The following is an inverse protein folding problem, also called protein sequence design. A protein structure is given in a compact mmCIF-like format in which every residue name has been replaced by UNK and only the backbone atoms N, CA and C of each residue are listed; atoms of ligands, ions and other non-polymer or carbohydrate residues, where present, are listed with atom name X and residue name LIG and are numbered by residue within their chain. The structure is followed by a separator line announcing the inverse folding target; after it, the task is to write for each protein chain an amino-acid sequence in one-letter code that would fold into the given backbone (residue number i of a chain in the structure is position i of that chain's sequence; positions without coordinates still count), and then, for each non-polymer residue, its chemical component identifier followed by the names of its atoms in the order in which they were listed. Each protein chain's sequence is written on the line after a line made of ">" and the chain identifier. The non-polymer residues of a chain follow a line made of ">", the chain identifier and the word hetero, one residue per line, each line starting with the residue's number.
data_IF_841417855176
#
_entry.id   IF_841417855176
#
_cell.length_a   1.000
_cell.length_b   1.000
_cell.length_c   1.000
_cell.angle_alpha   90.00
_cell.angle_beta   90.00
_cell.angle_gamma   90.00
#
_symmetry.space_group_name_H-M   'P 1'
#
loop_
_entity.id
_entity.type
_entity.pdbx_description
1 polymer ?
#
# COMPACT_ATOMS: atom_id res chain seq x y z
N UNK A 1 4.02 51.40 3.71
CA UNK A 1 4.63 49.89 3.84
C UNK A 1 4.94 50.03 4.93
N UNK A 2 4.69 48.65 5.81
CA UNK A 2 4.66 48.20 6.92
C UNK A 2 6.23 48.03 6.86
N UNK A 3 6.74 48.59 7.78
CA UNK A 3 8.12 48.31 7.81
C UNK A 3 8.92 47.15 9.26
N UNK A 4 7.73 46.31 9.40
CA UNK A 4 7.94 45.00 9.67
C UNK A 4 8.71 43.58 8.94
N UNK A 5 8.72 44.18 7.79
CA UNK A 5 9.36 42.77 7.03
C UNK A 5 11.11 43.26 6.70
N UNK A 6 11.87 42.64 7.06
CA UNK A 6 13.10 42.92 6.78
C UNK A 6 13.41 42.75 5.27
N UNK A 7 14.52 44.32 5.53
CA UNK A 7 15.01 44.47 4.27
C UNK A 7 16.13 43.13 3.75
N UNK A 8 16.11 43.08 2.27
CA UNK A 8 16.42 42.06 1.76
C UNK A 8 15.88 40.91 1.64
N UNK A 9 14.35 40.30 1.66
CA UNK A 9 13.61 39.34 1.76
C UNK A 9 13.66 38.71 0.15
N UNK A 10 14.64 37.76 -0.47
CA UNK A 10 14.63 37.11 -1.52
C UNK A 10 13.82 35.56 -1.26
N UNK A 11 13.41 35.50 -2.26
CA UNK A 11 12.38 34.35 -2.81
C UNK A 11 12.47 33.63 -4.11
N UNK A 12 13.05 32.39 -4.38
CA UNK A 12 13.33 31.80 -5.47
C UNK A 12 12.47 30.69 -4.94
N UNK A 13 11.17 31.11 -6.65
CA UNK A 13 10.33 29.34 -6.85
C UNK A 13 11.05 28.79 -8.01
N UNK A 14 10.77 27.22 -7.69
CA UNK A 14 11.12 26.25 -8.44
C UNK A 14 9.95 26.05 -9.42
N UNK A 15 9.83 26.01 -10.63
CA UNK A 15 8.64 25.23 -11.37
C UNK A 15 9.01 23.77 -11.57
N UNK A 16 8.55 22.81 -11.67
CA UNK A 16 8.61 21.21 -12.25
C UNK A 16 7.34 21.49 -12.91
N UNK A 17 8.24 21.31 -14.28
CA UNK A 17 7.10 21.11 -15.49
C UNK A 17 7.47 19.54 -16.37
N UNK A 18 6.28 19.02 -16.22
CA UNK A 18 5.83 17.56 -16.47
C UNK A 18 5.69 18.04 -17.93
N UNK A 19 6.99 17.93 -18.96
CA UNK A 19 6.21 18.25 -20.23
C UNK A 19 5.53 16.90 -20.72
N UNK A 20 6.40 15.65 -20.03
CA UNK A 20 5.08 14.53 -21.14
C UNK A 20 3.55 14.34 -20.03
N UNK A 21 3.40 14.88 -19.31
CA UNK A 21 2.35 14.19 -18.26
C UNK A 21 1.05 14.77 -18.94
N UNK A 22 0.13 14.06 -18.66
CA UNK A 22 -1.33 14.40 -19.45
C UNK A 22 -2.17 15.10 -18.36
N UNK A 23 -2.55 16.16 -18.40
CA UNK A 23 -3.83 16.77 -17.76
C UNK A 23 -4.72 16.24 -17.27
N UNK A 24 -4.99 16.09 -16.48
CA UNK A 24 -6.51 15.01 -16.15
C UNK A 24 -7.18 15.90 -15.16
N UNK A 25 -8.63 16.48 -14.81
CA UNK A 25 -9.76 17.02 -14.41
C UNK A 25 -11.06 16.22 -13.92
N UNK A 26 -10.97 14.78 -14.39
CA UNK A 26 -12.07 14.24 -13.83
C UNK A 26 -11.82 12.63 -13.68
N UNK A 27 -12.38 12.09 -13.17
CA UNK A 27 -12.31 10.34 -12.71
C UNK A 27 -12.34 9.61 -13.68
N UNK A 28 -12.68 9.80 -15.20
CA UNK A 28 -13.02 9.42 -16.29
C UNK A 28 -11.33 9.70 -17.12
N UNK A 29 -11.22 10.48 -16.89
CA UNK A 29 -9.47 10.89 -17.56
C UNK A 29 -8.60 10.24 -17.11
N UNK A 30 -8.81 10.46 -15.66
CA UNK A 30 -7.61 10.16 -14.86
C UNK A 30 -7.90 8.16 -14.83
N UNK A 31 -8.85 7.39 -14.90
CA UNK A 31 -8.47 6.62 -15.04
C UNK A 31 -8.25 5.93 -16.37
N UNK A 32 -8.77 6.48 -17.34
CA UNK A 32 -8.08 5.89 -18.81
C UNK A 32 -6.42 6.29 -18.96
N UNK A 33 -5.86 7.64 -18.59
CA UNK A 33 -5.00 7.47 -19.03
C UNK A 33 -3.62 7.04 -17.69
N UNK A 34 -4.16 6.69 -16.83
CA UNK A 34 -3.25 5.94 -16.01
C UNK A 34 -3.23 3.99 -16.60
N UNK A 35 -4.51 3.46 -16.70
CA UNK A 35 -4.68 2.45 -17.20
C UNK A 35 -4.23 2.29 -18.93
N UNK A 36 -3.56 3.58 -19.62
CA UNK A 36 -2.84 3.57 -20.49
C UNK A 36 -0.99 4.01 -20.15
N UNK A 37 -1.18 4.24 -19.08
CA UNK A 37 0.66 3.63 -18.15
C UNK A 37 0.86 5.09 -18.53
N UNK A 38 0.38 6.50 -19.06
CA UNK A 38 1.08 7.68 -18.77
C UNK A 38 1.15 8.24 -17.22
N UNK A 39 1.81 9.02 -17.36
CA UNK A 39 2.67 9.93 -16.51
C UNK A 39 1.22 10.97 -16.64
N UNK A 40 0.56 11.61 -15.37
CA UNK A 40 -0.43 12.10 -15.72
C UNK A 40 -0.37 13.66 -14.48
N UNK A 41 -0.85 14.87 -14.51
CA UNK A 41 -0.49 16.07 -13.93
C UNK A 41 -2.03 16.30 -13.18
N UNK A 42 -2.04 16.69 -12.41
CA UNK A 42 -3.90 16.89 -11.73
C UNK A 42 -3.64 18.41 -11.77
N UNK A 43 -5.18 19.05 -12.72
CA UNK A 43 -5.57 20.33 -13.14
C UNK A 43 -7.00 21.01 -11.85
N UNK A 44 -7.38 19.35 -11.50
CA UNK A 44 -8.42 19.92 -10.27
C UNK A 44 -8.39 18.31 -9.13
N UNK A 45 -9.26 18.49 -7.85
CA UNK A 45 -9.37 18.03 -7.13
C UNK A 45 -10.02 16.49 -7.77
N UNK A 46 -9.72 15.42 -7.38
CA UNK A 46 -10.82 14.09 -8.54
C UNK A 46 -11.39 13.60 -7.43
N UNK A 47 -12.71 13.43 -7.66
CA UNK A 47 -13.47 12.40 -6.53
C UNK A 47 -13.60 11.15 -8.00
N UNK A 48 -13.56 10.07 -7.30
CA UNK A 48 -13.38 8.62 -8.27
C UNK A 48 -14.67 8.07 -8.49
N UNK A 49 -15.02 7.86 -9.39
CA UNK A 49 -16.49 7.02 -9.48
C UNK A 49 -17.26 8.00 -10.02
N UNK A 50 -17.12 9.25 -10.21
CA UNK A 50 -18.35 10.56 -10.75
C UNK A 50 -18.26 10.47 -12.06
N UNK A 51 -19.41 11.27 -12.79
CA UNK A 51 -19.58 11.66 -13.93
C UNK A 51 -18.46 13.08 -13.76
N UNK A 52 -18.74 13.46 -15.25
CA UNK A 52 -18.16 14.98 -15.44
C UNK A 52 -19.11 16.15 -14.74
N UNK A 53 -20.54 15.82 -14.62
CA UNK A 53 -21.20 16.71 -13.79
C UNK A 53 -20.94 16.20 -11.95
N UNK A 54 -19.77 15.64 -11.41
CA UNK A 54 -19.84 15.11 -10.45
C UNK A 54 -21.00 13.92 -9.80
N UNK A 55 -21.45 13.76 -10.59
CA UNK A 55 -22.94 12.55 -10.31
C UNK A 55 -21.97 11.26 -9.89
N UNK A 56 -22.58 10.47 -8.75
CA UNK A 56 -21.53 9.44 -8.25
C UNK A 56 -22.84 8.15 -9.31
N UNK A 57 -21.33 7.46 -9.94
CA UNK A 57 -21.86 6.68 -11.16
C UNK A 57 -22.67 5.10 -10.00
N UNK A 58 -23.71 4.78 -11.20
CA UNK A 58 -24.37 3.68 -11.02
C UNK A 58 -23.08 2.54 -9.99
N UNK A 59 -23.75 1.61 -8.44
CA UNK A 59 -22.97 0.97 -8.53
C UNK A 59 -22.30 -0.50 -9.06
N UNK A 60 -22.75 -0.61 -10.46
CA UNK A 60 -22.55 -1.89 -10.80
C UNK A 60 -21.02 -0.97 -12.31
N UNK A 61 -21.13 -0.33 -12.58
CA UNK A 61 -20.39 0.69 -13.19
C UNK A 61 -18.73 0.87 -12.66
N UNK A 62 -19.44 1.36 -11.20
CA UNK A 62 -17.79 1.52 -10.20
C UNK A 62 -17.52 0.01 -9.85
N UNK A 63 -18.27 -1.14 -9.68
CA UNK A 63 -17.24 -2.53 -9.89
C UNK A 63 -16.69 -2.74 -11.00
N UNK A 64 -17.45 -2.26 -11.80
CA UNK A 64 -16.64 -2.80 -13.38
C UNK A 64 -15.10 -1.96 -13.16
N UNK A 65 -14.85 -0.27 -13.01
CA UNK A 65 -13.54 0.19 -12.55
C UNK A 65 -12.85 -0.59 -11.91
N UNK A 66 -13.00 -1.52 -10.76
CA UNK A 66 -12.36 -1.70 -10.26
C UNK A 66 -11.17 -2.97 -10.49
N UNK A 67 -9.98 -2.54 -10.41
CA UNK A 67 -8.90 -3.40 -10.57
C UNK A 67 -8.94 -4.72 -9.48
N UNK A 68 -8.62 -5.60 -10.07
CA UNK A 68 -7.83 -7.14 -9.33
C UNK A 68 -6.24 -7.65 -9.90
N UNK A 69 -6.19 -7.41 -8.58
CA UNK A 69 -4.44 -8.62 -8.13
C UNK A 69 -4.20 -9.27 -7.89
N UNK A 70 -3.63 -10.62 -8.36
CA UNK A 70 -3.35 -12.01 -7.38
C UNK A 70 -2.74 -11.48 -5.99
N UNK A 71 -3.11 -11.96 -5.28
CA UNK A 71 -2.37 -11.63 -3.64
C UNK A 71 -1.04 -12.02 -3.36
N UNK A 72 -0.47 -10.66 -2.75
CA UNK A 72 0.98 -10.79 -2.86
C UNK A 72 1.56 -11.74 -1.63
N UNK A 73 0.04 -11.70 -0.20
CA UNK A 73 0.06 -12.55 0.30
C UNK A 73 0.19 -14.06 0.84
N UNK A 74 0.02 -15.03 1.54
CA UNK A 74 0.04 -16.27 1.53
C UNK A 74 -1.42 -16.65 1.19
N UNK A 75 -1.79 -17.33 -0.09
CA UNK A 75 -2.89 -17.78 -0.66
C UNK A 75 -2.77 -19.22 -0.25
N UNK A 76 -2.39 -20.08 0.76
CA UNK A 76 -2.86 -21.50 1.05
C UNK A 76 -3.96 -22.30 1.54
N UNK A 77 -4.66 -21.02 2.10
CA UNK A 77 -6.02 -21.30 2.82
C UNK A 77 -7.00 -21.44 1.36
N UNK A 78 -6.92 -20.36 0.20
CA UNK A 78 -7.37 -20.67 -0.91
C UNK A 78 -7.28 -21.76 -1.83
N UNK A 79 -5.75 -22.00 -1.97
CA UNK A 79 -5.78 -23.49 -2.62
C UNK A 79 -6.04 -24.43 -1.89
N UNK A 80 -6.80 -24.88 -0.63
CA UNK A 80 -6.65 -26.01 0.67
C UNK A 80 -8.21 -26.06 0.36
N UNK A 81 -8.89 -25.13 0.03
CA UNK A 81 -10.59 -24.58 -0.65
C UNK A 81 -11.39 -24.47 -1.55
N UNK A 82 -10.07 -25.27 -2.74
CA UNK A 82 -10.37 -25.06 -4.11
C UNK A 82 -10.79 -24.14 -4.40
N UNK A 83 -10.89 -23.05 -3.75
CA UNK A 83 -10.93 -21.13 -4.35
C UNK A 83 -10.36 -20.42 -4.48
N UNK A 84 -8.75 -20.96 -5.23
CA UNK A 84 -7.72 -20.27 -5.33
C UNK A 84 -7.93 -18.94 -6.77
N UNK A 85 -9.06 -18.91 -7.47
CA UNK A 85 -9.49 -18.00 -8.19
C UNK A 85 -10.13 -16.87 -7.61
N UNK A 86 -10.19 -16.62 -6.46
CA UNK A 86 -10.78 -15.98 -4.93
C UNK A 86 -9.63 -15.16 -4.35
N UNK A 87 -8.09 -15.49 -4.72
CA UNK A 87 -7.19 -15.52 -3.91
C UNK A 87 -7.06 -13.67 -4.71
N UNK A 88 -7.81 -13.01 -4.59
CA UNK A 88 -7.50 -11.79 -5.39
C UNK A 88 -7.90 -10.53 -4.26
N UNK A 89 -6.49 -9.67 -4.45
CA UNK A 89 -7.31 -7.95 -3.82
C UNK A 89 -7.94 -6.91 -4.98
N UNK A 90 -8.54 -6.20 -4.53
CA UNK A 90 -9.49 -5.57 -5.37
C UNK A 90 -8.80 -3.77 -5.00
N UNK A 91 -8.45 -3.32 -5.89
CA UNK A 91 -7.84 -1.93 -6.05
C UNK A 91 -8.48 -0.62 -6.86
N UNK A 92 -8.52 0.25 -6.46
CA UNK A 92 -9.55 1.31 -7.28
C UNK A 92 -8.25 1.90 -8.20
N UNK A 93 -7.23 2.28 -8.38
CA UNK A 93 -6.80 2.91 -9.17
C UNK A 93 -5.02 2.51 -9.04
N UNK A 94 -4.51 1.90 -10.27
CA UNK A 94 -3.21 1.62 -9.76
C UNK A 94 -1.90 2.95 -11.49
N UNK A 95 -1.30 3.23 -10.06
CA UNK A 95 -0.35 4.05 -10.96
C UNK A 95 1.14 3.33 -11.60
N UNK A 96 0.94 3.31 -12.72
CA UNK A 96 2.17 2.78 -13.60
C UNK A 96 3.11 3.63 -14.30
N UNK A 97 2.75 4.99 -14.17
CA UNK A 97 4.07 6.10 -14.45
C UNK A 97 3.63 7.68 -13.44
N UNK A 98 4.42 8.25 -13.72
CA UNK A 98 4.53 9.74 -12.83
C UNK A 98 2.96 10.10 -12.32
N UNK A 99 3.13 10.81 -11.29
CA UNK A 99 1.74 11.28 -10.64
C UNK A 99 1.91 12.67 -10.25
N UNK A 100 1.54 13.75 -10.95
CA UNK A 100 2.17 15.27 -10.39
C UNK A 100 0.81 16.23 -9.75
N UNK A 101 0.49 16.34 -8.31
CA UNK A 101 -1.00 16.57 -7.99
C UNK A 101 -0.71 18.12 -8.38
N UNK A 102 0.02 19.12 -8.03
CA UNK A 102 -0.18 20.28 -7.81
C UNK A 102 -1.01 20.45 -6.58
N UNK A 103 -0.96 19.88 -5.75
CA UNK A 103 -1.50 20.29 -4.60
C UNK A 103 -3.37 19.64 -4.64
N UNK A 104 -3.56 19.23 -5.39
CA UNK A 104 -4.98 18.70 -5.80
C UNK A 104 -4.91 17.09 -5.02
N UNK A 105 -6.02 17.02 -4.20
CA UNK A 105 -6.81 15.43 -4.22
C UNK A 105 -7.07 14.07 -5.21
N UNK A 106 -6.85 13.14 -4.98
CA UNK A 106 -7.51 12.05 -5.58
C UNK A 106 -7.81 11.31 -4.84
N UNK A 107 -9.57 10.87 -4.54
CA UNK A 107 -10.44 10.61 -3.34
C UNK A 107 -11.49 8.86 -3.98
N UNK A 108 -10.75 8.34 -3.05
CA UNK A 108 -11.31 6.49 -3.30
C UNK A 108 -12.83 6.26 -2.90
N UNK A 109 -13.11 7.60 -1.82
CA UNK A 109 -14.64 7.08 -1.30
C UNK A 109 -15.80 6.28 -1.70
N UNK A 110 -16.32 6.74 -3.01
CA UNK A 110 -17.30 5.97 -3.66
C UNK A 110 -16.93 4.52 -3.85
N UNK A 111 -15.86 4.23 -3.87
CA UNK A 111 -15.16 3.49 -3.58
C UNK A 111 -15.13 2.05 -2.62
N UNK A 112 -14.69 2.79 -1.72
CA UNK A 112 -14.19 2.19 -0.34
C UNK A 112 -15.13 2.63 0.64
N UNK A 113 -16.03 3.33 0.41
CA UNK A 113 -17.05 3.29 1.58
C UNK A 113 -18.57 2.86 1.01
N UNK A 114 -18.53 2.36 -0.26
CA UNK A 114 -19.52 2.20 -0.48
C UNK A 114 -20.22 0.99 -0.05
N UNK A 115 -21.11 1.10 1.08
CA UNK A 115 -21.65 0.58 2.14
C UNK A 115 -23.55 0.09 2.00
N UNK A 116 -24.37 -0.79 2.00
CA UNK A 116 -25.53 -0.92 2.07
C UNK A 116 -25.92 -0.43 3.40
N UNK A 117 -27.16 -0.20 3.59
CA UNK A 117 -28.20 0.08 4.76
C UNK A 117 -27.76 -0.60 6.46
N UNK A 118 -27.31 -0.99 6.12
CA UNK A 118 -26.31 -2.26 7.20
C UNK A 118 -24.93 -1.96 7.87
N UNK A 119 -24.66 -0.63 7.01
CA UNK A 119 -22.97 -0.58 6.92
C UNK A 119 -22.04 -2.12 6.49
N UNK A 120 -22.64 -3.02 5.71
CA UNK A 120 -21.90 -3.60 5.03
C UNK A 120 -21.31 -3.23 3.97
N UNK A 121 -20.14 -3.80 3.27
CA UNK A 121 -19.10 -2.94 2.24
C UNK A 121 -19.85 -3.54 0.93
N UNK A 122 -20.06 -3.54 -0.17
CA UNK A 122 -20.66 -3.71 -1.41
C UNK A 122 -19.50 -4.07 -1.87
N UNK A 123 -18.69 -2.67 -2.45
CA UNK A 123 -17.38 -3.10 -3.20
C UNK A 123 -16.38 -3.44 -3.13
N UNK A 124 -15.75 -3.13 -1.63
CA UNK A 124 -14.35 -2.97 -1.10
C UNK A 124 -14.19 -4.29 0.14
N UNK A 125 -14.55 -5.53 -0.37
CA UNK A 125 -15.20 -6.52 0.49
C UNK A 125 -13.59 -7.02 0.83
N UNK A 126 -12.90 -6.83 2.06
CA UNK A 126 -11.82 -7.56 2.53
C UNK A 126 -12.10 -6.89 4.10
N UNK A 127 -10.66 -7.36 4.74
CA UNK A 127 -9.58 -8.32 4.09
C UNK A 127 -9.81 -9.27 3.10
N UNK A 128 -8.87 -10.35 2.30
CA UNK A 128 -8.59 -11.63 1.99
C UNK A 128 -8.66 -12.09 3.22
N UNK A 129 -8.95 -13.45 3.10
CA UNK A 129 -8.70 -14.36 4.75
C UNK A 129 -7.77 -15.04 4.22
N UNK A 130 -6.38 -15.19 5.48
CA UNK A 130 -5.17 -16.27 5.77
C UNK A 130 -5.65 -17.31 6.21
N UNK A 131 -7.01 -17.84 7.08
CA UNK A 131 -7.30 -18.50 7.07
C UNK A 131 -8.80 -18.34 7.70
N UNK A 132 -10.04 -19.18 7.45
CA UNK A 132 -11.25 -18.72 7.70
C UNK A 132 -11.81 -20.07 8.06
N UNK A 133 -12.65 -20.15 9.33
CA UNK A 133 -14.00 -21.10 9.94
C UNK A 133 -15.03 -20.75 9.89
N UNK A 134 -15.62 -20.36 9.08
CA UNK A 134 -16.76 -19.93 8.50
C UNK A 134 -17.06 -18.52 9.25
N UNK A 135 -18.07 -18.55 10.31
CA UNK A 135 -18.55 -16.82 11.21
C UNK A 135 -17.84 -17.33 12.15
N UNK A 136 -16.82 -18.44 12.54
CA UNK A 136 -16.73 -18.25 14.16
C UNK A 136 -15.20 -18.02 14.32
N UNK A 137 -14.33 -18.01 13.18
CA UNK A 137 -12.99 -17.36 13.50
C UNK A 137 -12.66 -16.82 12.32
N UNK A 138 -11.71 -15.97 11.93
CA UNK A 138 -10.61 -15.82 10.60
C UNK A 138 -9.68 -14.94 11.23
N UNK A 139 -8.72 -15.14 10.04
CA UNK A 139 -7.75 -14.10 10.30
C UNK A 139 -7.40 -13.67 9.13
N UNK A 140 -6.83 -12.30 9.45
CA UNK A 140 -7.15 -11.40 8.06
C UNK A 140 -5.44 -11.96 7.41
N UNK A 141 -5.83 -11.48 6.03
CA UNK A 141 -4.82 -11.77 5.21
C UNK A 141 -4.14 -9.92 4.66
N UNK A 142 -4.33 -10.32 3.49
CA UNK A 142 -4.33 -8.74 2.29
C UNK A 142 -5.54 -7.62 2.60
N UNK A 143 -5.50 -6.84 2.40
CA UNK A 143 -6.16 -5.58 2.35
C UNK A 143 -6.90 -5.34 0.79
N UNK A 144 -7.96 -5.23 0.38
CA UNK A 144 -7.73 -3.90 -0.61
C UNK A 144 -6.95 -2.99 -0.55
N UNK A 145 -6.59 -1.98 -1.78
CA UNK A 145 -6.25 -1.04 -2.07
C UNK A 145 -6.71 0.23 -2.57
N UNK A 146 -6.95 1.41 -1.87
CA UNK A 146 -7.63 2.50 -2.76
C UNK A 146 -6.42 2.67 -4.19
N UNK A 147 -5.23 2.80 -3.30
CA UNK A 147 -3.84 3.35 -4.72
C UNK A 147 -2.81 2.14 -4.94
N UNK A 148 -2.40 1.65 -6.01
CA UNK A 148 -1.75 0.39 -5.89
C UNK A 148 -0.24 1.02 -6.76
N UNK A 149 0.75 0.60 -6.43
CA UNK A 149 2.23 0.69 -7.34
C UNK A 149 2.50 -0.34 -7.48
N UNK A 150 2.62 -0.92 -8.68
CA UNK A 150 3.36 -2.36 -9.30
C UNK A 150 4.39 -1.98 -10.05
N UNK A 151 4.65 -0.73 -10.79
CA UNK A 151 5.94 -0.57 -11.83
C UNK A 151 7.01 0.38 -11.18
N UNK A 152 7.78 -0.24 -11.39
CA UNK A 152 9.52 0.23 -10.90
C UNK A 152 9.37 1.79 -11.82
N UNK A 153 9.81 2.70 -10.50
CA UNK A 153 10.02 3.29 -11.05
C UNK A 153 9.07 5.03 -10.97
N UNK A 154 8.03 4.65 -10.34
CA UNK A 154 6.91 6.06 -10.18
C UNK A 154 6.89 6.76 -8.92
N UNK A 155 6.62 7.65 -9.90
CA UNK A 155 6.58 8.70 -8.72
C UNK A 155 5.82 9.32 -8.31
N UNK A 156 5.08 10.08 -7.26
CA UNK A 156 4.20 10.43 -6.66
C UNK A 156 4.22 11.85 -6.06
N UNK A 157 4.19 12.73 -6.47
CA UNK A 157 4.28 14.33 -6.21
C UNK A 157 3.90 15.29 -6.06
N UNK A 158 3.47 16.07 -4.78
CA UNK A 158 2.78 16.74 -4.00
C UNK A 158 1.26 16.48 -4.58
N UNK A 159 0.47 15.58 -4.46
CA UNK A 159 -0.68 14.85 -4.19
C UNK A 159 -1.37 14.52 -2.55
N UNK A 160 -2.26 14.74 -2.98
CA UNK A 160 -3.10 14.15 -1.94
C UNK A 160 -3.51 13.00 -1.89
N UNK A 161 -3.52 11.91 -1.50
CA UNK A 161 -4.22 10.39 -1.79
C UNK A 161 -5.28 10.56 -0.40
N UNK A 162 -6.39 10.14 -0.79
CA UNK A 162 -7.59 9.59 0.11
C UNK A 162 -8.22 8.44 -0.02
N UNK A 163 -7.88 7.71 0.64
CA UNK A 163 -8.71 6.28 0.82
C UNK A 163 -10.50 6.40 1.21
N UNK A 164 -10.39 7.58 2.08
CA UNK A 164 -12.41 8.21 2.16
C UNK A 164 -12.09 9.94 1.95
N UNK A 165 -13.15 9.92 1.92
CA UNK A 165 -13.11 11.37 2.30
C UNK A 165 -13.05 11.69 3.98
N UNK A 166 -12.28 13.00 3.93
CA UNK A 166 -12.49 13.17 5.55
C UNK A 166 -13.88 13.58 6.57
N UNK A 167 -14.92 14.41 5.46
CA UNK A 167 -15.82 14.70 6.07
C UNK A 167 -16.60 12.62 6.77
N UNK A 168 -16.19 11.68 5.88
CA UNK A 168 -16.81 10.38 6.65
C UNK A 168 -15.88 9.80 7.66
N UNK A 169 -15.46 10.67 7.87
CA UNK A 169 -14.55 10.55 9.64
C UNK A 169 -14.78 11.59 10.43
N UNK A 170 -15.19 12.60 10.13
CA UNK A 170 -15.71 14.06 11.19
C UNK A 170 -16.57 13.45 12.31
N UNK A 171 -16.33 13.80 13.21
CA UNK A 171 -17.30 13.58 14.80
C UNK A 171 -17.28 14.51 14.66
N UNK A 172 -18.72 15.03 15.32
CA UNK A 172 -19.79 16.16 15.65
C UNK A 172 -19.16 17.16 16.65
N UNK A 173 -18.19 16.59 17.39
CA UNK A 173 -17.39 17.49 18.63
C UNK A 173 -15.45 17.80 17.52
N UNK A 174 -15.31 17.76 16.51
CA UNK A 174 -14.32 17.93 15.64
C UNK A 174 -13.26 17.35 15.87
N UNK A 175 -13.55 15.36 16.15
CA UNK A 175 -12.28 15.01 16.08
C UNK A 175 -12.63 13.69 14.91
N UNK A 176 -11.78 12.67 14.66
CA UNK A 176 -12.02 11.83 13.70
C UNK A 176 -12.46 10.50 14.34
N UNK A 177 -13.30 10.14 13.90
CA UNK A 177 -14.01 8.27 14.07
C UNK A 177 -13.08 7.23 13.38
N UNK A 178 -12.08 6.77 13.72
CA UNK A 178 -11.38 5.97 13.35
C UNK A 178 -12.10 4.56 12.97
N UNK A 179 -13.07 4.22 13.69
CA UNK A 179 -13.64 3.62 13.08
C UNK A 179 -14.45 3.00 11.68
N UNK A 180 -14.66 4.02 11.22
CA UNK A 180 -15.35 4.30 9.41
C UNK A 180 -14.37 3.57 9.01
N UNK A 181 -13.11 3.43 9.17
CA UNK A 181 -11.92 3.07 8.30
C UNK A 181 -11.55 1.95 8.20
N UNK A 182 -12.30 1.19 9.11
CA UNK A 182 -11.93 -0.65 9.77
C UNK A 182 -12.44 -1.42 8.07
N UNK A 183 -13.31 -0.82 7.29
CA UNK A 183 -13.49 -1.32 5.72
C UNK A 183 -12.92 -0.75 4.23
N UNK A 184 -11.98 0.59 4.61
CA UNK A 184 -11.94 1.43 3.62
C UNK A 184 -10.65 0.60 3.17
N UNK A 185 -9.53 -0.27 3.33
CA UNK A 185 -8.38 -1.05 3.38
C UNK A 185 -7.33 -0.10 3.55
N UNK A 186 -6.53 -0.40 2.18
CA UNK A 186 -4.93 0.31 1.82
C UNK A 186 -5.27 1.54 1.71
N UNK A 187 -4.82 2.84 1.93
CA UNK A 187 -4.33 3.85 1.24
C UNK A 187 -3.70 3.96 -0.08
N UNK A 188 -2.40 3.16 0.19
CA UNK A 188 -1.89 3.02 -0.59
C UNK A 188 -0.62 1.71 -0.27
N UNK A 189 -1.01 0.83 -1.46
CA UNK A 189 -0.23 -0.22 -1.50
C UNK A 189 1.24 -0.24 -2.20
N UNK A 190 2.23 -0.14 -2.26
CA UNK A 190 3.72 -0.31 -3.02
C UNK A 190 4.75 -1.54 -2.53
N UNK A 191 4.24 -2.16 -4.04
CA UNK A 191 5.03 -3.65 -4.18
C UNK A 191 6.36 -2.98 -5.36
N UNK A 192 6.59 -2.32 -5.52
CA UNK A 192 7.60 -1.78 -6.14
C UNK A 192 8.49 -0.57 -5.99
N UNK A 193 9.53 -0.37 -6.36
CA UNK A 193 10.49 0.76 -6.32
C UNK A 193 9.72 2.05 -6.88
N UNK A 194 9.34 2.82 -5.91
CA UNK A 194 8.86 4.37 -5.70
C UNK A 194 8.80 5.31 -5.62
N UNK A 195 9.03 6.20 -5.63
CA UNK A 195 9.18 7.80 -5.12
C UNK A 195 7.65 9.01 -4.93
N UNK A 196 7.68 8.55 -3.59
CA UNK A 196 6.90 9.53 -2.80
C UNK A 196 6.78 10.53 -2.14
N UNK A 197 6.73 11.62 -2.74
CA UNK A 197 7.58 13.06 -2.72
C UNK A 197 6.74 14.37 -2.35
N UNK A 198 6.76 14.93 -0.74
CA UNK A 198 5.72 16.15 -0.95
C UNK A 198 4.09 15.91 -1.00
N UNK A 199 3.92 14.19 -0.92
CA UNK A 199 2.51 14.36 -0.70
C UNK A 199 1.52 14.53 0.72
N UNK A 200 0.10 14.18 0.31
CA UNK A 200 -0.36 13.45 1.79
C UNK A 200 -1.39 12.30 1.50
N UNK A 201 -0.88 11.35 1.87
CA UNK A 201 -1.56 9.98 1.96
C UNK A 201 -2.63 9.76 3.65
N UNK A 202 -4.09 9.54 3.54
CA UNK A 202 -4.78 9.65 4.67
C UNK A 202 -5.89 8.71 3.93
N UNK A 203 -6.63 8.71 5.09
CA UNK A 203 -7.63 7.95 5.89
C UNK A 203 -7.73 6.50 5.21
N UNK A 204 -7.34 5.44 5.90
CA UNK A 204 -7.24 4.04 5.53
C UNK A 204 -7.27 3.10 6.80
N UNK A 205 -7.90 1.87 6.18
CA UNK A 205 -7.58 1.24 8.14
C UNK A 205 -5.86 0.99 8.19
N UNK A 206 -4.90 0.84 7.18
CA UNK A 206 -4.00 0.81 6.72
C UNK A 206 -3.48 1.94 5.68
N UNK A 207 -2.86 2.85 6.58
CA UNK A 207 -2.18 3.84 5.15
C UNK A 207 -1.38 4.03 4.03
N UNK A 208 0.05 3.52 4.21
CA UNK A 208 0.75 3.20 3.43
C UNK A 208 1.05 1.81 3.85
N UNK A 209 1.84 0.81 2.82
CA UNK A 209 1.95 -0.40 2.69
C UNK A 209 2.97 -1.10 2.06
N UNK A 210 4.27 -0.64 2.11
CA UNK A 210 5.36 -1.83 1.31
C UNK A 210 5.87 -3.01 1.47
N UNK A 211 5.97 -3.38 0.35
CA UNK A 211 6.23 -4.84 0.60
C UNK A 211 6.84 -5.68 -0.72
N UNK A 212 8.24 -5.90 -0.66
CA UNK A 212 8.66 -6.62 -1.57
C UNK A 212 8.76 -8.22 -1.64
N UNK A 213 9.19 -9.07 -2.46
CA UNK A 213 9.57 -10.10 -2.43
C UNK A 213 8.08 -10.98 -2.72
N UNK A 214 6.78 -10.65 -3.41
CA UNK A 214 6.36 -11.26 -4.14
C UNK A 214 5.15 -10.64 -5.16
N UNK A 215 5.76 -10.12 -5.76
CA UNK A 215 4.63 -9.21 -6.90
C UNK A 215 3.65 -9.77 -7.34
N UNK A 216 3.79 -10.69 -8.36
CA UNK A 216 3.31 -11.39 -9.33
C UNK A 216 2.50 -12.35 -7.95
N UNK A 217 2.66 -12.63 -6.69
CA UNK A 217 1.30 -13.43 -6.25
C UNK A 217 1.67 -15.16 -6.42
N UNK A 218 2.22 -14.78 -7.31
CA UNK A 218 2.93 -16.44 -7.16
C UNK A 218 3.59 -17.69 -6.48
N UNK A 219 4.55 -16.87 -5.25
CA UNK A 219 5.23 -17.80 -4.47
C UNK A 219 5.82 -17.08 -3.28
N UNK A 220 4.46 -16.75 -2.13
CA UNK A 220 4.50 -16.65 -0.51
C UNK A 220 6.03 -17.72 -0.22
N UNK A 221 5.46 -18.42 -0.10
CA UNK A 221 6.56 -20.22 0.11
C UNK A 221 7.05 -20.00 -0.12
N UNK A 222 8.47 -20.31 0.30
CA UNK A 222 9.84 -20.92 -0.28
C UNK A 222 9.91 -22.30 0.16
N UNK A 223 9.98 -23.33 -0.25
CA UNK A 223 10.31 -24.79 0.28
C UNK A 223 11.94 -24.50 0.62
N UNK A 224 12.92 -24.29 -0.21
CA UNK A 224 14.11 -24.20 0.55
C UNK A 224 14.75 -22.61 0.43
N UNK A 225 16.22 -22.62 1.16
CA UNK A 225 17.10 -21.13 0.74
C UNK A 225 17.16 -21.68 -0.89
N UNK A 226 17.26 -22.98 -1.03
CA UNK A 226 17.87 -22.52 -2.67
C UNK A 226 17.01 -22.03 -3.70
N UNK A 227 15.51 -22.16 -3.32
CA UNK A 227 14.87 -21.55 -4.26
C UNK A 227 14.93 -19.53 -4.21
N UNK A 228 15.35 -19.15 -2.66
CA UNK A 228 15.92 -17.90 -2.62
C UNK A 228 17.28 -17.51 -3.47
N UNK A 229 16.43 -16.99 -4.99
CA UNK A 229 17.41 -16.59 -5.60
C UNK A 229 18.19 -14.80 -5.63
N UNK A 230 17.60 -14.99 -4.18
CA UNK A 230 18.62 -13.16 -3.34
C UNK A 230 17.48 -12.68 -3.84
N UNK A 231 17.27 -11.17 -2.77
CA UNK A 231 16.29 -10.27 -2.51
C UNK A 231 16.44 -9.33 -3.95
N UNK A 232 17.99 -9.91 -5.05
CA UNK A 232 18.24 -8.64 -5.91
C UNK A 232 16.61 -8.14 -6.94
N UNK A 233 16.37 -9.48 -7.09
CA UNK A 233 14.91 -9.64 -7.99
C UNK A 233 13.49 -9.11 -8.20
N UNK A 234 13.47 -8.93 -6.48
CA UNK A 234 12.29 -8.49 -5.75
C UNK A 234 11.91 -7.83 -4.66
N UNK A 235 13.14 -7.68 -4.10
CA UNK A 235 13.36 -6.00 -3.34
C UNK A 235 12.94 -4.85 -3.91
N UNK A 236 12.13 -4.22 -3.16
CA UNK A 236 11.85 -2.58 -3.56
C UNK A 236 13.05 -1.77 -2.81
N UNK A 237 12.97 -0.56 -3.30
CA UNK A 237 13.12 0.49 -2.77
C UNK A 237 12.08 1.65 -2.94
N UNK A 238 11.94 2.10 -1.64
CA UNK A 238 11.09 3.26 -1.21
C UNK A 238 11.66 4.55 -0.42
N UNK A 239 11.18 5.45 -1.56
CA UNK A 239 11.77 6.62 -0.85
C UNK A 239 10.13 7.29 -0.50
N UNK A 240 10.19 7.89 0.85
CA UNK A 240 8.90 8.34 1.18
C UNK A 240 9.55 9.50 1.84
N UNK A 241 9.47 10.82 1.27
CA UNK A 241 10.21 12.61 1.35
C UNK A 241 8.87 13.62 1.92
N UNK A 242 9.01 14.44 2.76
CA UNK A 242 8.30 15.58 2.90
C UNK A 242 6.97 15.54 2.66
N UNK A 243 6.23 14.12 3.18
CA UNK A 243 5.36 13.67 3.12
C UNK A 243 4.05 13.57 4.62
N UNK A 244 3.15 14.06 4.33
CA UNK A 244 2.16 13.66 5.69
C UNK A 244 1.53 12.56 5.21
N UNK A 245 1.43 11.51 6.30
CA UNK A 245 0.70 10.05 6.30
C UNK A 245 -0.07 10.01 7.82
N UNK A 246 -1.68 10.31 7.56
CA UNK A 246 -2.26 10.35 8.67
C UNK A 246 -3.47 9.69 8.33
N UNK A 247 -4.25 9.82 9.39
CA UNK A 247 -5.26 9.11 9.69
C UNK A 247 -5.66 7.64 9.45
N UNK A 248 -4.65 6.51 10.14
CA UNK A 248 -4.45 5.09 10.25
C UNK A 248 -5.67 4.73 10.91
N UNK A 249 -6.11 3.61 10.84
CA UNK A 249 -6.98 2.20 11.86
C UNK A 249 -5.88 1.54 12.86
N UNK A 250 -4.70 1.33 11.85
CA UNK A 250 -4.15 0.64 12.24
C UNK A 250 -3.27 1.01 12.28
N UNK A 251 -2.45 0.90 10.78
CA UNK A 251 -1.08 1.28 10.80
C UNK A 251 -1.07 2.47 9.81
N UNK A 252 -0.04 3.87 10.08
CA UNK A 252 0.61 4.52 9.14
C UNK A 252 1.18 4.23 8.10
N UNK A 253 2.50 3.70 8.37
CA UNK A 253 3.14 2.87 7.63
C UNK A 253 3.42 1.39 7.65
N UNK A 254 3.64 0.56 7.30
CA UNK A 254 3.59 -0.57 7.76
C UNK A 254 4.66 -1.48 6.39
N UNK A 255 5.71 -1.81 6.53
CA UNK A 255 6.61 -2.67 6.17
C UNK A 255 7.21 -3.95 6.43
N UNK A 256 7.66 -4.22 5.05
CA UNK A 256 8.36 -6.06 5.74
C UNK A 256 8.06 -6.68 4.26
N UNK A 257 7.99 -7.62 4.50
CA UNK A 257 8.26 -8.94 3.56
C UNK A 257 7.19 -9.64 3.09
N UNK A 258 6.77 -10.06 1.50
CA UNK A 258 5.22 -10.97 1.42
C UNK A 258 6.20 -12.37 0.59
N UNK A 259 7.04 -12.51 1.50
CA UNK A 259 7.77 -14.07 1.62
C UNK A 259 8.54 -14.85 2.72
N UNK A 260 8.19 -16.27 2.64
CA UNK A 260 8.56 -16.51 4.22
C UNK A 260 9.37 -17.93 3.84
N UNK A 261 9.91 -18.38 4.20
CA UNK A 261 10.65 -19.70 4.50
C UNK A 261 9.62 -20.68 5.09
N UNK A 262 9.64 -21.68 4.38
CA UNK A 262 8.89 -22.69 5.37
C UNK A 262 9.77 -24.28 5.93
N UNK A 263 8.95 -23.58 7.05
CA UNK A 263 9.98 -24.86 8.12
C UNK A 263 9.86 -26.38 7.40
N UNK A 264 10.90 -27.02 7.93
CA UNK A 264 11.27 -28.57 7.03
C UNK A 264 10.21 -28.73 6.69
N UNK A 265 10.10 -30.04 6.08
CA UNK A 265 9.04 -31.13 5.41
C UNK A 265 9.08 -32.39 6.51
N UNK A 266 9.80 -32.39 7.51
CA UNK A 266 10.06 -33.14 8.68
C UNK A 266 9.13 -32.76 9.59
N UNK A 267 7.80 -33.37 9.63
CA UNK A 267 6.53 -33.12 10.77
C UNK A 267 7.18 -34.26 11.25
N UNK A 268 7.77 -34.18 12.48
CA UNK A 268 8.57 -34.94 13.50
C UNK A 268 7.13 -35.28 14.61
N UNK A 269 7.17 -36.17 15.20
CA UNK A 269 6.60 -36.52 16.22
C UNK A 269 7.25 -35.78 17.98
N UNK A 270 8.67 -35.65 17.47
CA UNK A 270 9.30 -34.72 18.64
C UNK A 270 8.92 -33.14 17.77
N UNK A 271 8.58 -32.81 18.71
CA UNK A 271 8.18 -31.27 18.93
C UNK A 271 9.79 -30.55 18.41
N UNK A 272 10.86 -31.13 19.31
CA UNK A 272 11.87 -30.28 19.44
C UNK A 272 13.16 -30.90 18.29
N UNK A 273 12.77 -31.46 17.27
CA UNK A 273 13.09 -31.77 16.45
C UNK A 273 12.33 -31.50 14.81
N UNK A 274 10.65 -30.38 15.06
CA UNK A 274 10.55 -29.40 14.25
C UNK A 274 11.54 -28.42 14.10
N UNK A 275 12.55 -28.13 13.37
CA UNK A 275 13.65 -27.31 13.47
C UNK A 275 12.70 -25.88 12.88
N UNK A 276 13.19 -24.62 13.72
CA UNK A 276 12.79 -23.82 12.91
C UNK A 276 14.37 -23.42 11.48
N UNK A 277 13.36 -22.96 10.14
CA UNK A 277 14.06 -23.22 9.36
C UNK A 277 14.71 -21.67 9.46
N UNK A 278 15.91 -22.40 9.90
CA UNK A 278 17.67 -21.13 9.86
C UNK A 278 18.05 -20.20 8.80
N UNK A 279 17.90 -18.70 8.76
CA UNK A 279 18.32 -17.94 7.87
C UNK A 279 20.35 -18.31 7.92
N UNK A 280 20.86 -18.78 6.61
CA UNK A 280 22.46 -19.05 6.93
C UNK A 280 23.07 -18.01 6.29
N UNK A 281 24.42 -17.93 7.12
CA UNK A 281 25.30 -16.90 6.08
C UNK A 281 25.75 -17.25 5.10
N UNK A 282 26.77 -16.74 4.07
CA UNK A 282 27.34 -17.22 3.03
C UNK A 282 28.40 -18.58 3.39
N UNK A 283 28.47 -19.12 4.68
CA UNK A 283 29.22 -20.38 4.61
C UNK A 283 28.66 -21.26 5.00
N UNK A 284 26.87 -21.21 5.05
CA UNK A 284 25.84 -22.18 5.28
C UNK A 284 25.69 -22.30 6.92
N UNK A 285 26.46 -21.74 7.74
CA UNK A 285 26.18 -21.32 9.14
C UNK A 285 25.11 -20.83 9.74
N UNK A 286 24.16 -20.89 10.70
CA UNK A 286 22.81 -20.42 10.76
C UNK A 286 23.54 -19.15 11.62
N UNK A 287 22.22 -18.16 11.03
CA UNK A 287 22.51 -16.77 11.84
C UNK A 287 21.79 -17.39 13.46
N UNK A 288 22.14 -16.74 14.59
CA UNK A 288 21.33 -16.64 15.71
C UNK A 288 20.57 -15.92 15.69
N UNK A 289 18.94 -16.24 16.43
CA UNK A 289 17.85 -15.95 16.70
C UNK A 289 18.57 -14.56 17.80
N UNK A 290 17.93 -13.70 17.64
CA UNK A 290 18.28 -12.24 18.37
C UNK A 290 19.50 -11.49 18.97
N UNK A 291 20.59 -12.26 17.86
CA UNK A 291 21.53 -11.65 17.56
C UNK A 291 21.69 -10.59 16.39
N UNK A 292 21.93 -9.25 16.84
CA UNK A 292 22.31 -8.76 16.17
C UNK A 292 23.52 -8.82 14.64
N UNK A 293 23.62 -10.13 14.34
CA UNK A 293 24.69 -10.28 13.64
C UNK A 293 24.54 -9.65 12.36
N UNK A 294 23.14 -9.92 11.93
CA UNK A 294 22.87 -9.50 10.67
C UNK A 294 23.45 -8.15 10.12
N UNK A 295 23.33 -7.40 10.98
CA UNK A 295 22.13 -5.95 10.78
C UNK A 295 23.75 -5.33 10.13
N UNK A 296 25.17 -5.80 9.60
CA UNK A 296 26.23 -5.24 9.11
C UNK A 296 26.74 -6.35 7.49
N UNK A 297 26.29 -7.19 7.90
CA UNK A 297 25.99 -8.27 6.89
C UNK A 297 25.83 -8.26 5.42
N UNK A 298 26.61 -8.24 4.43
CA UNK A 298 26.36 -7.71 2.99
C UNK A 298 25.43 -9.23 2.45
N UNK A 299 25.66 -10.28 3.10
CA UNK A 299 25.41 -11.57 2.57
C UNK A 299 24.03 -11.82 3.03
N UNK A 300 23.23 -11.32 4.42
CA UNK A 300 22.01 -11.48 4.68
C UNK A 300 21.62 -10.23 4.21
N UNK A 301 21.98 -9.04 4.07
CA UNK A 301 21.44 -8.27 3.37
C UNK A 301 20.90 -8.71 1.63
N UNK A 302 21.79 -8.67 0.83
CA UNK A 302 21.76 -9.56 -0.49
C UNK A 302 20.24 -10.17 -0.39
N UNK A 303 20.25 -11.38 -0.04
CA UNK A 303 19.55 -12.49 0.51
C UNK A 303 18.47 -12.15 0.86
N UNK A 304 18.29 -11.28 2.40
CA UNK A 304 16.70 -11.62 2.87
C UNK A 304 15.89 -10.38 3.01
N UNK A 305 16.80 -9.19 3.07
CA UNK A 305 15.96 -7.80 2.92
C UNK A 305 15.28 -7.32 1.75
N UNK A 306 14.12 -7.96 1.93
CA UNK A 306 13.08 -7.61 0.40
C UNK A 306 12.61 -6.51 0.07
N UNK A 307 12.66 -4.96 0.87
CA UNK A 307 12.03 -4.23 1.30
C UNK A 307 13.06 -3.13 1.59
N UNK A 308 13.32 -2.02 1.07
CA UNK A 308 13.96 -0.76 1.53
C UNK A 308 13.04 0.23 1.33
N UNK A 309 12.95 1.00 2.71
CA UNK A 309 11.94 2.34 3.09
C UNK A 309 12.99 3.37 2.91
N UNK A 310 13.17 4.68 2.85
CA UNK A 310 13.68 5.95 3.34
C UNK A 310 12.35 6.79 4.05
N UNK A 311 12.48 6.63 4.66
CA UNK A 311 11.44 7.72 5.48
C UNK A 311 12.42 9.17 5.83
N UNK A 312 12.12 10.06 5.74
CA UNK A 312 12.83 11.73 5.43
C UNK A 312 11.72 12.85 5.59
N UNK A 313 11.81 13.28 6.17
CA UNK A 313 11.61 14.53 6.38
C UNK A 313 9.94 14.63 6.35
N UNK A 314 9.01 14.00 7.26
CA UNK A 314 7.95 13.78 6.84
C UNK A 314 6.92 13.33 8.27
N UNK A 315 5.73 13.46 7.96
CA UNK A 315 5.40 13.45 9.50
C UNK A 315 4.03 11.85 9.79
N UNK A 316 4.11 11.86 10.49
CA UNK A 316 3.20 10.68 10.69
C UNK A 316 2.25 11.40 11.97
N UNK A 317 0.65 11.22 11.90
CA UNK A 317 0.16 11.60 12.83
C UNK A 317 -1.50 10.69 12.47
N UNK A 318 -1.86 10.84 14.36
CA UNK A 318 -3.10 10.23 14.29
C UNK A 318 -3.18 8.30 13.22
N UNK A 319 -2.95 8.00 14.33
CA UNK A 319 -3.42 6.03 14.23
C UNK A 319 -3.45 5.48 15.39
N UNK A 320 -5.00 4.99 15.33
CA UNK A 320 -5.25 3.93 16.53
C UNK A 320 -5.03 3.00 16.70
N UNK A 321 -3.48 2.39 15.73
CA UNK A 321 -2.85 1.28 16.63
C UNK A 321 -1.36 1.83 16.79
N UNK A 322 -0.52 1.87 15.55
CA UNK A 322 0.36 1.74 15.44
C UNK A 322 1.20 3.38 14.38
N UNK A 323 2.10 3.68 14.68
CA UNK A 323 2.49 4.81 13.61
C UNK A 323 3.42 4.04 12.54
N UNK A 324 4.41 2.69 13.36
CA UNK A 324 4.97 2.24 12.21
C UNK A 324 5.01 0.47 12.66
N UNK A 325 4.49 -0.08 11.00
CA UNK A 325 4.79 -1.94 11.69
C UNK A 325 5.94 -2.43 10.84
N UNK A 326 6.66 -3.16 11.03
CA UNK A 326 7.13 -4.46 10.41
C UNK A 326 6.98 -5.77 10.48
#
# INVERSE_FOLDING_TARGET
>A
GNDSFGKNVRATVTFNVAHRAVQVQTSEQLFKETKAAKAVVLGADIMLGTNAAGEVLPLSERESMLGKMKSTYNIEFYKNTNAEANAYVKYVLEFKNDVYGNGYFIDAEYFTNAMDGTGQPLLFRGPLYFVSYGQVASVAGQDNAAFLIRTDGVTLYNVTLLGCSDESLQTEGGGYDLSNLNNVGTTLEINADAQILNCRIRNGRNVVRAYGGNRDGNKYFIDSLSENKGAENERIDVRIEGCVISQGREFLLKIGANRALRASKTLSSDVDACIEPNLLDENGNAYRAQSNQYLDDEYFYKTYVMTDVVLKDSVLETSGLFTVGV
#
